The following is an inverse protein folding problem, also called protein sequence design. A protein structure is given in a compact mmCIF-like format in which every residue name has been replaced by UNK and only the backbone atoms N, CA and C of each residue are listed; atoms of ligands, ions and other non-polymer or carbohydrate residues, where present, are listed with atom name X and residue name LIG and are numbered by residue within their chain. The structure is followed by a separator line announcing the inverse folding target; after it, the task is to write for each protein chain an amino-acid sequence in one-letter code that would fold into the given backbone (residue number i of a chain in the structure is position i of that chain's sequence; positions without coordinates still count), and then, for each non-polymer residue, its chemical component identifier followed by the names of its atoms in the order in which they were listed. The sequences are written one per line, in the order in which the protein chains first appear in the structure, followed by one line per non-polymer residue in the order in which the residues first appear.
data_IF_483492311746
#
_entry.id   IF_483492311746
#
_cell.length_a   1.000
_cell.length_b   1.000
_cell.length_c   1.000
_cell.angle_alpha   90.00
_cell.angle_beta   90.00
_cell.angle_gamma   90.00
#
_symmetry.space_group_name_H-M   'P 1'
#
loop_
_entity.id
_entity.type
_entity.pdbx_description
1 polymer ?
#
# COMPACT_ATOMS: atom_id res chain seq x y z
N UNK A 1 -10.46 -1.01 -12.92
CA UNK A 1 -10.80 -0.67 -13.79
C UNK A 1 -12.50 -0.87 -13.38
N UNK A 2 -12.71 -1.35 -12.75
CA UNK A 2 -14.81 -1.49 -12.13
C UNK A 2 -14.82 -0.03 -11.46
N UNK A 3 -14.09 0.70 -11.31
CA UNK A 3 -14.54 2.20 -10.45
C UNK A 3 -14.13 1.59 -8.98
N UNK A 4 -13.56 0.90 -8.67
CA UNK A 4 -13.19 1.11 -6.95
C UNK A 4 -12.50 1.97 -6.16
N UNK A 5 -11.38 2.80 -7.09
CA UNK A 5 -10.60 3.88 -7.02
C UNK A 5 -11.41 4.97 -7.28
N UNK A 6 -12.15 5.07 -7.89
CA UNK A 6 -12.69 6.32 -8.18
C UNK A 6 -13.87 6.37 -7.40
N UNK A 7 -14.67 5.22 -7.10
CA UNK A 7 -15.50 5.60 -5.52
C UNK A 7 -15.00 5.91 -4.15
N UNK A 8 -13.35 5.64 -4.02
CA UNK A 8 -12.91 5.52 -2.51
C UNK A 8 -12.36 7.21 -2.54
N UNK A 9 -11.88 7.61 -3.95
CA UNK A 9 -11.44 8.86 -4.00
C UNK A 9 -12.96 10.12 -4.39
N UNK A 10 -13.81 9.58 -4.70
CA UNK A 10 -15.10 10.40 -4.42
C UNK A 10 -15.33 10.50 -3.06
N UNK A 11 -15.40 9.44 -2.08
CA UNK A 11 -15.91 9.08 -0.60
C UNK A 11 -14.58 10.30 0.41
N UNK A 12 -13.67 10.30 -0.25
CA UNK A 12 -12.64 11.33 0.32
C UNK A 12 -13.08 12.98 0.09
N UNK A 13 -13.33 13.03 -1.14
CA UNK A 13 -13.66 14.48 -1.78
C UNK A 13 -14.75 15.09 -0.61
N UNK A 14 -15.78 13.65 -1.04
CA UNK A 14 -17.51 14.27 -0.72
C UNK A 14 -16.93 14.58 1.18
N UNK A 15 -16.31 13.87 2.03
CA UNK A 15 -15.90 14.08 3.46
C UNK A 15 -14.75 15.68 3.07
N UNK A 16 -14.17 15.72 2.14
CA UNK A 16 -13.47 17.18 1.89
C UNK A 16 -14.29 18.33 1.90
N UNK A 17 -15.33 17.93 1.16
CA UNK A 17 -16.34 19.04 0.64
C UNK A 17 -17.60 19.70 1.55
N UNK A 18 -17.79 18.46 2.69
CA UNK A 18 -19.07 19.08 3.73
C UNK A 18 -17.90 19.12 4.90
N UNK A 19 -16.51 19.00 5.25
CA UNK A 19 -15.57 19.56 6.26
C UNK A 19 -15.43 21.12 6.20
N UNK A 20 -14.96 21.97 4.97
CA UNK A 20 -15.05 22.83 4.32
C UNK A 20 -16.44 23.81 4.36
N UNK A 21 -17.48 23.28 4.51
CA UNK A 21 -18.73 23.65 4.33
C UNK A 21 -19.51 24.11 3.11
N UNK A 22 -18.86 22.85 1.58
CA UNK A 22 -19.28 23.09 1.08
C UNK A 22 -20.71 21.95 0.68
N UNK A 23 -21.97 22.72 -0.63
CA UNK A 23 -22.39 21.28 -1.15
C UNK A 23 -22.00 19.96 -1.42
N UNK A 24 -22.71 18.52 -1.05
CA UNK A 24 -22.18 18.01 -1.84
C UNK A 24 -23.14 17.04 -2.63
N UNK A 25 -22.79 16.08 -3.28
CA UNK A 25 -23.83 16.04 -4.63
C UNK A 25 -24.15 14.58 -4.08
N UNK A 26 -24.82 14.58 -2.73
CA UNK A 26 -26.22 14.08 -2.78
C UNK A 26 -27.61 14.80 -2.10
N UNK A 27 -28.48 14.34 -1.74
CA UNK A 27 -30.11 14.54 -1.34
C UNK A 27 -29.73 14.86 0.36
N UNK A 28 -29.02 14.25 1.08
CA UNK A 28 -28.63 14.25 2.43
C UNK A 28 -26.96 13.73 2.91
N UNK A 29 -26.62 13.99 3.42
CA UNK A 29 -25.50 14.10 3.83
C UNK A 29 -25.07 13.89 5.51
N UNK A 30 -25.01 12.80 6.19
CA UNK A 30 -24.57 13.21 7.53
C UNK A 30 -22.73 12.32 7.81
N UNK A 31 -22.34 13.42 7.94
CA UNK A 31 -21.02 13.43 7.95
C UNK A 31 -20.00 13.43 9.44
N UNK A 32 -19.60 12.21 10.29
CA UNK A 32 -18.61 13.07 11.32
C UNK A 32 -17.62 13.50 10.86
N UNK A 33 -17.51 14.53 12.23
CA UNK A 33 -15.92 15.14 11.82
C UNK A 33 -14.73 14.51 12.06
N UNK A 34 -13.78 14.63 10.40
CA UNK A 34 -12.27 14.33 10.20
C UNK A 34 -11.23 14.87 10.52
N UNK A 35 -10.20 14.64 11.53
CA UNK A 35 -9.07 15.60 11.89
C UNK A 35 -8.13 15.72 10.77
N UNK A 36 -8.50 14.32 9.59
CA UNK A 36 -7.39 14.55 8.74
C UNK A 36 -7.86 13.22 7.74
N UNK A 37 -7.15 13.39 6.35
CA UNK A 37 -7.63 12.20 5.17
C UNK A 37 -6.49 12.03 4.68
N UNK A 38 -6.14 11.04 4.77
CA UNK A 38 -4.99 9.95 4.18
C UNK A 38 -5.18 9.40 2.96
N UNK A 39 -4.62 9.67 2.05
CA UNK A 39 -4.55 9.08 0.70
C UNK A 39 -3.89 7.87 0.15
N UNK A 40 -3.66 6.62 0.11
CA UNK A 40 -2.89 5.71 -0.86
C UNK A 40 -3.26 5.53 -2.09
N UNK A 41 -3.67 5.88 -3.40
CA UNK A 41 -4.27 5.53 -4.41
C UNK A 41 -3.41 5.27 -5.79
N UNK A 42 -2.68 4.31 -6.42
CA UNK A 42 -1.70 4.49 -7.24
C UNK A 42 -0.89 5.21 -7.09
N UNK A 43 0.49 4.42 -7.26
CA UNK A 43 2.22 4.98 -8.05
C UNK A 43 1.67 5.97 -9.34
N UNK A 44 1.99 6.85 -8.82
CA UNK A 44 2.57 7.76 -9.91
C UNK A 44 4.20 7.32 -10.05
N UNK A 45 4.47 6.10 -11.13
CA UNK A 45 6.01 6.14 -11.07
C UNK A 45 6.51 8.08 -11.21
N UNK A 46 7.39 7.46 -10.02
CA UNK A 46 8.39 8.76 -10.10
C UNK A 46 9.16 8.69 -10.61
N UNK A 47 9.68 8.64 -11.94
CA UNK A 47 11.46 7.67 -12.50
C UNK A 47 12.18 8.30 -12.04
N UNK A 48 11.75 10.61 -11.56
CA UNK A 48 12.86 10.95 -11.84
C UNK A 48 13.63 10.55 -9.88
N UNK A 49 13.33 10.16 -8.97
CA UNK A 49 13.93 9.57 -7.59
C UNK A 49 14.32 8.59 -7.85
N UNK A 50 14.47 7.43 -8.49
CA UNK A 50 15.42 6.61 -8.82
C UNK A 50 14.86 5.33 -7.60
N UNK A 51 13.90 5.85 -6.91
CA UNK A 51 13.40 4.86 -5.66
C UNK A 51 12.40 3.73 -6.71
N UNK A 52 12.34 2.68 -5.83
CA UNK A 52 11.86 1.52 -6.41
C UNK A 52 10.29 1.79 -5.43
N UNK A 53 9.17 1.62 -6.56
CA UNK A 53 7.62 1.80 -6.25
C UNK A 53 7.58 1.25 -5.33
N UNK A 54 8.00 0.11 -4.54
CA UNK A 54 7.45 -0.27 -3.51
C UNK A 54 8.04 0.39 -2.13
N UNK A 55 9.19 1.01 -1.99
CA UNK A 55 9.74 1.74 -0.96
C UNK A 55 8.56 2.73 -0.76
N UNK A 56 8.07 3.72 -2.54
CA UNK A 56 7.80 4.75 -2.13
C UNK A 56 6.26 4.55 -1.13
N UNK A 57 5.92 3.52 -2.02
CA UNK A 57 4.31 2.62 -1.43
C UNK A 57 4.77 2.44 0.25
N UNK A 58 5.42 1.92 0.57
CA UNK A 58 5.65 1.60 1.95
C UNK A 58 6.00 2.31 2.78
N UNK A 59 6.98 3.95 2.39
CA UNK A 59 6.99 4.88 3.05
C UNK A 59 6.14 5.76 2.99
N UNK A 60 5.08 5.97 2.38
CA UNK A 60 3.39 6.30 2.37
C UNK A 60 2.74 5.66 3.67
N UNK A 61 2.42 4.52 3.16
CA UNK A 61 1.64 3.95 4.23
C UNK A 61 2.10 4.00 6.03
N UNK A 62 3.64 3.86 5.98
CA UNK A 62 4.50 4.56 7.03
C UNK A 62 3.39 5.71 7.71
N UNK A 63 4.02 6.84 6.72
CA UNK A 63 3.77 8.04 7.36
C UNK A 63 2.13 7.91 7.51
N UNK A 64 0.77 7.34 7.17
CA UNK A 64 -0.18 7.43 7.53
C UNK A 64 -0.51 6.59 8.77
N UNK A 65 -0.10 5.60 8.99
CA UNK A 65 -0.17 4.71 10.38
C UNK A 65 0.79 5.45 10.94
N UNK A 66 1.26 5.79 11.39
CA UNK A 66 2.62 7.12 12.20
C UNK A 66 1.45 7.87 13.02
N UNK A 67 0.66 9.04 11.93
CA UNK A 67 0.20 10.25 11.61
C UNK A 67 -1.58 9.94 12.01
N UNK A 68 -1.70 8.87 11.55
CA UNK A 68 -3.02 8.52 11.75
C UNK A 68 -3.77 8.41 13.34
N UNK A 69 -4.92 8.62 13.19
CA UNK A 69 -6.06 9.08 14.73
C UNK A 69 -7.43 7.79 14.42
N UNK A 70 -7.35 7.68 15.31
CA UNK A 70 -9.08 6.96 15.03
C UNK A 70 -10.33 8.21 14.66
N UNK A 71 -10.19 9.53 14.46
CA UNK A 71 -10.89 9.86 13.96
C UNK A 71 -10.82 10.44 12.39
N UNK A 72 -9.47 10.05 11.57
CA UNK A 72 -8.96 10.20 10.45
C UNK A 72 -9.87 9.05 9.62
N UNK A 73 -9.92 9.57 8.38
CA UNK A 73 -10.30 8.96 7.30
C UNK A 73 -9.54 8.35 6.38
N UNK A 74 -9.49 7.09 6.18
CA UNK A 74 -7.99 6.47 5.54
C UNK A 74 -8.79 5.88 3.77
N UNK A 75 -7.84 5.99 2.94
CA UNK A 75 -8.07 5.62 1.80
C UNK A 75 -6.40 5.06 0.83
N UNK A 76 -7.07 3.87 1.20
CA UNK A 76 -5.82 2.76 1.05
C UNK A 76 -6.26 1.55 -0.40
N UNK A 77 -5.37 1.69 -1.54
CA UNK A 77 -5.77 1.34 -2.66
C UNK A 77 -4.29 0.43 -2.87
N UNK A 78 -4.41 -0.52 -2.93
CA UNK A 78 -3.98 -1.87 -3.60
C UNK A 78 -2.57 -1.73 -2.96
N UNK A 79 -2.38 -1.76 -1.58
CA UNK A 79 -1.16 -2.02 -0.82
C UNK A 79 -0.81 -3.31 -1.30
N UNK A 80 0.82 -3.28 -1.01
CA UNK A 80 1.47 -5.04 -1.46
C UNK A 80 1.58 -5.00 -2.49
N UNK A 81 1.25 -4.74 -3.93
CA UNK A 81 1.06 -4.48 -4.85
C UNK A 81 3.09 -4.62 -5.77
N UNK A 82 3.45 -4.00 -5.08
CA UNK A 82 4.62 -3.86 -5.85
C UNK A 82 5.74 -4.84 -5.05
N UNK A 83 5.52 -6.01 -4.79
CA UNK A 83 6.52 -7.21 -3.82
C UNK A 83 5.69 -8.61 -4.78
N UNK A 84 6.24 -9.49 -3.80
CA UNK A 84 6.06 -10.51 -4.11
C UNK A 84 4.59 -10.96 -3.24
N UNK A 85 4.12 -12.19 -4.10
CA UNK A 85 2.35 -11.95 -3.67
C UNK A 85 2.30 -12.42 -2.41
N UNK A 86 3.09 -12.75 -1.57
CA UNK A 86 3.02 -13.84 -0.09
C UNK A 86 3.46 -12.41 0.78
N UNK A 87 4.23 -11.69 0.61
CA UNK A 87 4.65 -10.54 1.06
C UNK A 87 4.09 -9.05 1.29
N UNK A 88 2.99 -9.05 0.05
CA UNK A 88 2.19 -8.28 -0.13
C UNK A 88 1.30 -8.51 0.15
N UNK A 89 0.81 -9.83 0.03
CA UNK A 89 -0.39 -10.31 0.97
C UNK A 89 -0.40 -10.19 2.86
N UNK A 90 0.32 -10.14 3.13
CA UNK A 90 1.03 -10.53 4.86
C UNK A 90 1.04 -9.10 5.04
N UNK A 91 1.75 -8.24 4.13
CA UNK A 91 1.66 -6.66 5.08
C UNK A 91 0.59 -6.26 4.53
N UNK A 92 -0.34 -6.50 3.58
CA UNK A 92 -1.78 -6.05 3.22
C UNK A 92 -2.51 -6.47 4.47
N UNK A 93 -2.19 -7.71 5.25
CA UNK A 93 -3.50 -8.18 6.46
C UNK A 93 -2.77 -7.54 7.61
N UNK A 94 -1.58 -8.12 7.71
CA UNK A 94 -1.01 -6.67 8.85
C UNK A 94 -1.48 -4.96 9.49
N UNK A 95 -1.38 -4.55 7.86
CA UNK A 95 -2.15 -2.99 8.02
C UNK A 95 -3.25 -3.23 9.05
N UNK A 96 -4.45 -4.35 7.53
CA UNK A 96 -5.62 -3.97 8.04
C UNK A 96 -6.06 -4.26 9.61
N UNK A 97 -5.04 -5.48 10.25
CA UNK A 97 -5.06 -5.68 11.57
C UNK A 97 -4.79 -4.73 12.36
N UNK A 98 -3.99 -3.71 11.94
CA UNK A 98 -3.58 -2.87 12.69
C UNK A 98 -4.27 -1.84 12.86
N UNK A 99 -5.34 -0.90 11.33
CA UNK A 99 -6.04 0.08 11.20
C UNK A 99 -7.50 -0.65 12.25
N UNK A 100 -7.83 -1.33 12.11
CA UNK A 100 -9.24 -1.83 12.51
C UNK A 100 -9.37 -2.34 14.39
N UNK A 101 -8.29 -2.03 14.58
CA UNK A 101 -7.76 -2.79 16.42
C UNK A 101 -8.14 -1.40 16.60
N UNK A 102 -9.26 -1.18 17.79
CA UNK A 102 -9.67 0.23 17.80
C UNK A 102 -8.56 0.79 19.30
N UNK A 103 -7.76 -0.45 19.77
CA UNK A 103 -6.47 -0.21 20.59
C UNK A 103 -5.71 0.52 20.35
N UNK A 104 -5.32 0.36 18.75
CA UNK A 104 -3.85 0.52 18.10
C UNK A 104 -4.30 2.02 17.49
N UNK A 105 -5.76 1.80 16.23
CA UNK A 105 -5.86 2.92 15.78
C UNK A 105 -7.16 3.25 15.53
N UNK A 106 -8.22 2.65 14.94
CA UNK A 106 -9.17 2.12 14.95
C UNK A 106 -10.19 3.36 13.71
N UNK A 107 -9.10 3.98 12.70
CA UNK A 107 -9.52 4.27 11.92
C UNK A 107 -10.55 4.49 10.57
N UNK A 108 -11.31 5.12 10.34
CA UNK A 108 -12.18 4.80 9.58
C UNK A 108 -11.81 4.48 8.24
N UNK A 109 -11.65 2.86 7.62
CA UNK A 109 -10.93 2.78 6.14
C UNK A 109 -11.67 2.18 4.79
N UNK A 110 -11.07 3.43 3.74
CA UNK A 110 -11.70 2.20 2.80
C UNK A 110 -10.51 1.43 1.75
N UNK A 111 -10.46 0.16 1.85
CA UNK A 111 -9.45 -0.14 1.68
C UNK A 111 -9.41 -1.05 0.57
N UNK A 112 -8.87 -0.99 -0.85
CA UNK A 112 -9.36 -1.92 -1.79
C UNK A 112 -8.19 -2.49 -1.89
N UNK A 113 -8.65 -3.57 -2.82
CA UNK A 113 -7.11 -4.77 -2.45
C UNK A 113 -7.94 -5.57 -3.65
N UNK A 114 -6.65 -6.56 -4.39
CA UNK A 114 -7.08 -7.34 -5.80
C UNK A 114 -6.80 -9.01 -4.74
N UNK A 115 -5.93 -8.73 -3.90
CA UNK A 115 -5.97 -10.10 -2.66
C UNK A 115 -7.59 -10.61 -2.24
N UNK A 116 -8.19 -11.81 -2.72
CA UNK A 116 -9.46 -12.15 -2.57
C UNK A 116 -9.35 -12.80 -1.18
N UNK A 117 -7.76 -13.39 -0.51
CA UNK A 117 -7.88 -13.88 0.50
C UNK A 117 -8.39 -13.16 1.43
N UNK A 118 -8.16 -12.12 1.52
CA UNK A 118 -8.23 -10.81 2.62
C UNK A 118 -9.76 -10.50 2.67
N UNK A 119 -10.88 -11.17 1.81
CA UNK A 119 -12.08 -11.55 2.24
C UNK A 119 -12.58 -12.40 3.60
N UNK A 120 -11.28 -13.39 3.75
CA UNK A 120 -11.45 -13.98 5.03
C UNK A 120 -11.63 -13.56 6.76
N UNK A 121 -11.25 -12.57 6.74
CA UNK A 121 -11.37 -11.41 7.37
C UNK A 121 -12.27 -10.93 8.17
N UNK A 122 -13.31 -10.73 7.29
CA UNK A 122 -14.79 -10.21 7.44
C UNK A 122 -15.56 -11.73 9.01
N UNK A 123 -15.77 -11.06 9.73
CA UNK A 123 -15.74 -12.25 11.45
C UNK A 123 -15.14 -12.81 11.65
N UNK A 124 -13.89 -12.45 11.42
CA UNK A 124 -12.68 -12.68 11.63
C UNK A 124 -11.88 -11.56 12.85
N UNK A 125 -11.97 -10.71 12.55
CA UNK A 125 -11.74 -9.25 12.81
C UNK A 125 -12.85 -8.65 12.90
N UNK A 126 -12.85 -7.69 14.37
CA UNK A 126 -13.65 -7.29 14.35
C UNK A 126 -13.58 -5.44 13.41
N UNK A 127 -15.11 -5.27 12.94
CA UNK A 127 -15.10 -3.89 12.49
C UNK A 127 -14.24 -4.08 10.80
N UNK A 128 -14.30 -4.93 10.62
CA UNK A 128 -13.60 -5.31 9.08
C UNK A 128 -15.43 -5.90 8.31
N UNK A 129 -15.56 -5.30 7.30
CA UNK A 129 -16.79 -5.58 6.27
C UNK A 129 -16.26 -5.56 4.36
N UNK A 130 -16.83 -6.67 4.46
CA UNK A 130 -16.59 -6.80 2.81
C UNK A 130 -17.62 -6.48 1.82
N UNK A 131 -16.99 -5.50 0.82
CA UNK A 131 -17.93 -5.00 -0.32
C UNK A 131 -16.98 -5.20 -1.63
N UNK A 132 -17.87 -5.26 -2.46
CA UNK A 132 -17.46 -5.57 -4.35
C UNK A 132 -17.90 -4.53 -5.35
N UNK A 133 -17.90 -4.71 -6.11
CA UNK A 133 -18.54 -3.93 -7.63
C UNK A 133 -19.08 -4.96 -7.85
N UNK A 134 -20.70 -4.39 -8.37
CA UNK A 134 -21.63 -5.59 -9.03
C UNK A 134 -21.32 -5.80 -10.18
N UNK A 135 -21.30 -7.00 -10.64
CA UNK A 135 -20.78 -7.28 -11.90
C UNK A 135 -22.34 -8.41 -12.73
N UNK A 136 -22.58 -8.28 -13.55
CA UNK A 136 -23.46 -8.44 -14.81
C UNK A 136 -22.58 -9.60 -15.38
N UNK A 137 -22.47 -11.16 -15.24
CA UNK A 137 -21.85 -11.85 -16.56
C UNK A 137 -23.30 -11.74 -17.20
N UNK A 138 -22.85 -11.76 -18.89
CA UNK A 138 -23.43 -12.08 -19.87
C UNK A 138 -23.25 -12.96 -20.78
N UNK A 139 -23.31 -14.81 -20.85
CA UNK A 139 -22.54 -15.58 -21.71
C UNK A 139 -20.83 -14.98 -21.12
N UNK A 140 -20.05 -15.03 -21.92
CA UNK A 140 -18.31 -14.66 -21.68
C UNK A 140 -18.00 -13.15 -21.43
N UNK A 141 -19.29 -12.28 -21.66
CA UNK A 141 -18.79 -11.24 -21.48
C UNK A 141 -19.38 -10.61 -20.24
N UNK A 142 -18.98 -9.31 -19.81
CA UNK A 142 -19.24 -8.79 -18.17
C UNK A 142 -19.28 -7.31 -18.71
N UNK A 143 -20.37 -7.06 -17.95
CA UNK A 143 -20.90 -5.55 -17.38
C UNK A 143 -20.76 -5.01 -16.26
N UNK A 144 -19.54 -4.21 -16.03
CA UNK A 144 -19.44 -3.62 -14.02
C UNK A 144 -21.02 -2.55 -14.60
N UNK A 145 -21.64 -3.16 -12.93
CA UNK A 145 -22.52 -1.95 -13.08
C UNK A 145 -22.26 -0.55 -12.10
N UNK A 146 -21.02 -0.59 -11.67
CA UNK A 146 -20.24 0.39 -11.03
C UNK A 146 -21.11 0.77 -9.67
N UNK A 147 -21.74 -0.20 -9.09
CA UNK A 147 -22.54 -0.35 -7.76
C UNK A 147 -21.84 -1.02 -6.85
N UNK A 148 -21.53 -0.75 -5.34
CA UNK A 148 -20.86 -1.36 -4.43
C UNK A 148 -21.91 -2.21 -3.71
N UNK A 149 -21.51 -3.19 -3.74
CA UNK A 149 -22.69 -4.17 -2.72
C UNK A 149 -21.91 -4.93 -1.65
N UNK A 150 -22.66 -5.46 -0.51
CA UNK A 150 -21.89 -6.29 0.59
C UNK A 150 -21.57 -7.26 -0.05
N UNK A 151 -20.70 -8.17 0.21
CA UNK A 151 -20.16 -9.37 0.56
C UNK A 151 -18.21 -9.27 -0.23
N UNK A 152 -17.84 -10.57 -0.32
CA UNK A 152 -16.66 -10.47 -1.23
C UNK A 152 -16.88 -10.82 -2.71
N UNK A 153 -15.94 -10.50 -3.67
CA UNK A 153 -16.02 -10.85 -4.91
C UNK A 153 -15.47 -12.48 -5.06
N UNK A 154 -16.04 -13.67 -5.34
CA UNK A 154 -15.67 -14.90 -5.57
C UNK A 154 -15.18 -15.28 -7.13
N UNK A 155 -14.88 -14.00 -8.06
CA UNK A 155 -14.23 -14.56 -9.03
C UNK A 155 -13.31 -12.90 -9.40
N UNK A 156 -11.95 -13.44 -10.15
CA UNK A 156 -11.38 -12.66 -10.97
C UNK A 156 -12.06 -12.76 -11.94
N UNK A 157 -11.98 -11.49 -12.36
CA UNK A 157 -12.90 -11.09 -13.88
C UNK A 157 -11.57 -10.25 -14.92
N UNK A 158 -10.01 -10.62 -14.52
CA UNK A 158 -8.89 -10.13 -14.98
C UNK A 158 -8.85 -10.57 -16.55
N UNK A 159 -9.02 -11.90 -16.85
CA UNK A 159 -8.80 -12.49 -18.22
C UNK A 159 -9.88 -12.00 -19.10
N UNK A 160 -11.08 -12.07 -18.83
CA UNK A 160 -12.23 -11.29 -19.65
C UNK A 160 -12.06 -9.65 -19.92
N UNK A 161 -11.47 -9.04 -18.91
CA UNK A 161 -10.69 -7.61 -19.45
C UNK A 161 -9.51 -7.73 -20.15
N UNK A 162 -8.86 -8.46 -20.06
CA UNK A 162 -7.76 -9.03 -21.18
C UNK A 162 -8.67 -9.13 -22.63
N UNK A 163 -9.41 -9.60 -22.44
CA UNK A 163 -10.20 -9.93 -23.64
C UNK A 163 -10.94 -8.67 -24.20
N UNK A 164 -11.05 -8.06 -23.46
CA UNK A 164 -12.03 -6.78 -23.88
C UNK A 164 -11.31 -5.68 -24.49
N UNK A 165 -9.83 -5.80 -23.96
CA UNK A 165 -8.84 -4.93 -24.02
C UNK A 165 -8.47 -5.06 -25.45
N UNK A 166 -8.38 -6.14 -26.32
CA UNK A 166 -8.46 -6.77 -27.69
C UNK A 166 -6.92 -8.16 -27.27
N UNK A 167 -6.65 -8.33 -26.16
CA UNK A 167 -5.66 -9.36 -26.26
C UNK A 167 -5.59 -10.76 -26.89
N UNK A 168 -5.02 -11.30 -27.91
CA UNK A 168 -5.59 -12.09 -28.72
C UNK A 168 -6.21 -13.55 -28.33
N UNK A 169 -6.44 -14.14 -28.68
CA UNK A 169 -7.73 -15.58 -28.02
C UNK A 169 -6.90 -16.11 -27.71
N UNK A 170 -5.96 -16.72 -28.82
CA UNK A 170 -5.58 -17.75 -28.31
C UNK A 170 -4.53 -17.41 -26.84
N UNK A 171 -4.24 -16.33 -26.45
CA UNK A 171 -3.54 -16.26 -24.93
C UNK A 171 -4.14 -16.07 -23.79
N UNK A 172 -5.50 -15.70 -24.04
CA UNK A 172 -6.56 -15.71 -23.44
C UNK A 172 -7.26 -17.05 -22.94
N UNK A 173 -7.54 -17.54 -23.98
CA UNK A 173 -8.10 -18.95 -23.89
C UNK A 173 -6.76 -20.03 -22.71
N UNK A 174 -5.26 -20.02 -22.98
CA UNK A 174 -4.66 -20.25 -22.26
C UNK A 174 -4.15 -20.20 -21.23
N UNK A 175 -5.40 -18.99 -20.93
CA UNK A 175 -4.96 -18.01 -19.31
C UNK A 175 -6.30 -18.81 -18.82
N UNK A 176 -7.06 -19.19 -19.48
CA UNK A 176 -8.15 -19.81 -18.61
C UNK A 176 -7.66 -21.45 -18.23
N UNK A 177 -6.84 -22.11 -19.03
CA UNK A 177 -6.55 -23.28 -18.90
C UNK A 177 -5.59 -23.32 -17.45
N UNK A 178 -4.68 -22.28 -17.53
CA UNK A 178 -3.64 -22.19 -16.81
C UNK A 178 -4.42 -21.81 -15.02
N UNK A 179 -5.66 -20.98 -15.17
CA UNK A 179 -6.19 -20.72 -13.72
C UNK A 179 -7.03 -21.69 -13.17
N UNK A 180 -7.08 -22.31 -14.27
CA UNK A 180 -7.99 -23.60 -13.69
C UNK A 180 -7.10 -24.79 -13.15
N UNK A 181 -5.68 -24.60 -13.68
CA UNK A 181 -4.69 -25.83 -13.16
C UNK A 181 -4.67 -25.18 -11.95
N UNK A 182 -4.37 -23.84 -11.34
CA UNK A 182 -3.71 -23.11 -9.98
C UNK A 182 -4.98 -23.20 -9.16
N UNK A 183 -6.00 -23.39 -9.62
CA UNK A 183 -6.98 -23.27 -8.28
C UNK A 183 -7.38 -24.97 -8.08
N UNK A 184 -6.85 -25.92 -9.08
CA UNK A 184 -6.64 -27.03 -8.62
C UNK A 184 -5.55 -27.48 -7.31
N UNK A 185 -4.84 -26.46 -7.35
CA UNK A 185 -3.14 -26.57 -6.69
C UNK A 185 -3.41 -26.27 -5.53
N UNK A 186 -4.25 -26.82 -4.25
CA UNK A 186 -4.50 -26.37 -3.21
C UNK A 186 -3.75 -25.23 -2.50
N UNK A 187 -3.70 -24.31 -2.55
CA UNK A 187 -3.10 -23.09 -1.85
C UNK A 187 -3.73 -22.22 -1.13
N UNK A 188 -4.97 -22.42 -1.32
CA UNK A 188 -6.40 -22.27 -0.40
C UNK A 188 -6.07 -22.66 1.02
N UNK A 189 -6.00 -24.18 1.04
CA UNK A 189 -6.11 -24.82 2.73
C UNK A 189 -4.82 -24.26 3.45
N UNK A 190 -4.01 -23.52 2.87
CA UNK A 190 -2.79 -23.85 3.95
C UNK A 190 -3.00 -21.41 4.56
N UNK A 191 -3.66 -21.03 3.31
CA UNK A 191 -4.19 -19.73 4.34
C UNK A 191 -5.13 -19.69 5.24
N UNK A 192 -5.91 -20.67 5.23
CA UNK A 192 -7.48 -21.07 6.14
C UNK A 192 -6.79 -20.98 7.95
N UNK A 193 -5.36 -21.97 7.85
CA UNK A 193 -4.54 -22.58 9.28
C UNK A 193 -3.68 -21.50 9.82
N UNK A 194 -3.42 -20.48 9.24
CA UNK A 194 -2.69 -19.13 9.22
C UNK A 194 -3.95 -17.92 9.70
N UNK A 195 -5.16 -18.32 9.43
CA UNK A 195 -6.33 -17.35 10.12
C UNK A 195 -6.54 -17.85 11.58
N UNK A 196 -6.94 -19.19 11.72
CA UNK A 196 -6.61 -19.63 13.45
C UNK A 196 -5.81 -19.69 14.09
N UNK A 197 -4.38 -19.41 13.96
CA UNK A 197 -3.32 -19.10 14.94
C UNK A 197 -3.41 -17.57 15.25
N UNK A 198 -3.66 -16.60 14.60
CA UNK A 198 -3.66 -15.11 15.27
C UNK A 198 -4.39 -14.51 16.23
N UNK A 199 -5.09 -15.44 17.20
CA UNK A 199 -6.05 -14.99 18.00
C UNK A 199 -5.40 -15.33 19.88
N UNK A 200 -4.27 -15.47 19.58
CA UNK A 200 -3.32 -15.79 20.96
C UNK A 200 -2.97 -13.99 21.23
N UNK A 201 -3.06 -13.53 22.49
CA UNK A 201 -2.12 -12.58 22.65
C UNK A 201 -1.09 -12.72 22.39
N UNK A 202 0.13 -12.47 21.92
CA UNK A 202 1.79 -12.78 21.71
C UNK A 202 2.02 -11.50 22.21
N UNK A 203 2.16 -11.53 23.76
CA UNK A 203 3.05 -10.33 24.88
C UNK A 203 4.60 -10.91 24.28
N UNK A 204 5.01 -9.86 23.33
CA UNK A 204 5.99 -9.32 22.39
C UNK A 204 6.49 -8.08 23.70
N UNK A 205 7.58 -8.98 24.67
CA UNK A 205 8.44 -7.81 25.26
C UNK A 205 9.07 -7.53 24.45
N UNK A 206 9.20 -6.31 24.42
CA UNK A 206 9.97 -4.92 23.86
C UNK A 206 11.20 -5.57 23.88
N UNK A 207 12.01 -5.92 22.61
CA UNK A 207 13.21 -6.48 22.36
C UNK A 207 13.80 -5.32 22.16
N UNK A 208 14.58 -4.73 22.48
CA UNK A 208 15.54 -3.49 21.92
C UNK A 208 16.18 -3.60 20.57
N UNK A 209 15.22 -3.04 19.39
CA UNK A 209 16.23 -3.04 18.24
C UNK A 209 17.43 -2.13 18.69
N UNK A 210 18.53 -2.39 19.06
CA UNK A 210 19.89 -1.84 18.83
C UNK A 210 20.49 -2.69 17.67
N UNK A 211 20.95 -2.06 16.87
CA UNK A 211 21.70 -2.39 16.02
C UNK A 211 21.36 -3.64 14.75
N UNK A 212 20.53 -3.16 13.62
CA UNK A 212 20.30 -2.97 12.55
C UNK A 212 21.63 -3.79 12.39
N UNK A 213 21.94 -4.82 11.84
CA UNK A 213 23.02 -5.68 11.05
C UNK A 213 22.87 -5.24 10.01
N UNK A 214 23.91 -3.81 9.20
CA UNK A 214 23.66 -3.43 7.54
C UNK A 214 24.49 -4.20 6.65
N UNK A 215 24.92 -5.40 7.03
CA UNK A 215 26.15 -6.39 6.46
C UNK A 215 24.99 -7.06 5.32
N UNK A 216 23.91 -7.02 5.71
CA UNK A 216 23.16 -7.81 4.64
C UNK A 216 22.30 -7.63 3.84
N UNK A 217 22.14 -6.21 3.36
CA UNK A 217 21.71 -5.56 2.30
C UNK A 217 22.42 -5.07 1.01
N UNK A 218 23.20 -5.56 1.17
CA UNK A 218 24.11 -5.26 -0.61
C UNK A 218 24.16 -6.11 -1.57
N UNK A 219 22.84 -5.80 -2.05
CA UNK A 219 22.80 -6.56 -3.49
C UNK A 219 22.64 -4.62 -4.51
N UNK A 220 22.54 -3.98 -4.30
CA UNK A 220 22.92 -2.76 -4.69
C UNK A 220 24.13 -1.77 -4.38
N UNK A 221 25.21 -1.57 -4.72
CA UNK A 221 26.34 -1.21 -4.39
C UNK A 221 26.01 0.16 -4.72
N UNK A 222 25.96 0.85 -3.65
CA UNK A 222 25.20 2.01 -2.92
C UNK A 222 26.79 2.62 -3.13
N UNK A 223 26.70 3.80 -4.11
CA UNK A 223 27.75 4.76 -4.44
C UNK A 223 28.42 5.34 -3.58
N UNK A 224 29.92 4.91 -3.73
CA UNK A 224 30.95 4.85 -1.94
C UNK A 224 30.73 6.53 -1.48
N UNK A 225 29.41 7.11 -1.27
CA UNK A 225 29.54 8.19 -0.32
C UNK A 225 29.90 8.04 1.20
N UNK A 226 30.32 7.23 1.16
CA UNK A 226 31.20 6.94 3.04
C UNK A 226 31.95 7.65 3.20
N UNK A 227 33.10 7.85 1.96
CA UNK A 227 34.69 8.77 2.32
C UNK A 227 34.46 10.00 2.73
N UNK A 228 33.01 10.72 1.32
CA UNK A 228 32.85 12.36 1.82
C UNK A 228 32.04 12.64 2.95
N UNK A 229 30.91 11.53 4.06
CA UNK A 229 30.04 11.18 5.16
C UNK A 229 31.01 11.52 6.40
N UNK A 230 32.02 10.42 5.87
CA UNK A 230 32.96 10.64 7.01
C UNK A 230 34.14 11.81 7.35
N UNK A 231 34.77 11.89 5.77
CA UNK A 231 35.13 13.42 6.26
C UNK A 231 34.96 14.75 6.71
N UNK A 232 33.18 14.52 6.03
CA UNK A 232 32.74 15.56 6.79
C UNK A 232 31.74 15.63 8.84
N UNK A 233 31.87 14.59 9.09
CA UNK A 233 32.17 13.86 10.42
C UNK A 233 33.29 13.91 11.27
N UNK A 234 34.42 14.00 10.60
CA UNK A 234 35.76 13.90 11.46
C UNK A 234 36.02 15.81 10.84
N UNK A 235 35.12 16.34 10.33
CA UNK A 235 35.79 18.24 10.70
C UNK A 235 35.54 18.58 12.04
N UNK A 236 36.55 19.23 12.54
CA UNK A 236 36.70 20.03 13.28
C UNK A 236 36.01 21.32 13.51
N UNK A 237 34.76 22.01 13.00
CA UNK A 237 34.01 23.24 12.37
C UNK A 237 34.98 24.55 13.83
N UNK A 238 35.49 23.85 14.72
CA UNK A 238 35.33 24.89 16.01
C UNK A 238 37.04 25.69 15.95
N UNK A 239 37.79 24.90 14.51
CA UNK A 239 39.20 25.41 14.61
C UNK A 239 39.14 25.66 13.13
N UNK A 240 37.98 26.00 12.36
CA UNK A 240 38.43 26.31 10.62
C UNK A 240 38.08 27.50 10.44
N UNK A 241 38.72 28.61 10.20
CA UNK A 241 38.85 29.60 9.64
C UNK A 241 37.08 29.68 8.60
N UNK A 242 36.97 30.97 8.14
CA UNK A 242 36.05 30.96 6.75
C UNK A 242 36.69 30.82 5.72
N UNK A 243 37.68 31.41 5.56
CA UNK A 243 38.39 30.32 4.35
C UNK A 243 38.87 29.47 4.37
N UNK A 244 39.27 28.70 5.24
CA UNK A 244 39.62 27.06 4.75
C UNK A 244 38.03 26.41 5.50
N UNK A 245 36.84 26.73 5.67
CA UNK A 245 35.69 25.97 5.80
C UNK A 245 35.16 26.04 3.72
N UNK A 246 35.15 27.45 3.39
CA UNK A 246 34.89 27.80 1.96
C UNK A 246 35.53 26.33 1.04
N UNK A 247 37.16 26.38 1.31
CA UNK A 247 37.66 25.39 0.35
C UNK A 247 37.78 23.95 0.30
N UNK A 248 37.12 23.54 2.01
CA UNK A 248 36.53 22.10 2.25
C UNK A 248 35.64 22.04 1.70
N UNK A 249 34.70 22.92 1.52
CA UNK A 249 33.58 22.51 1.36
C UNK A 249 33.42 22.38 -0.28
N UNK A 250 33.97 23.21 -1.21
CA UNK A 250 34.27 23.18 -2.44
C UNK A 250 35.27 21.97 -2.95
N UNK A 251 36.02 21.54 -2.44
CA UNK A 251 37.22 20.24 -2.39
C UNK A 251 35.71 18.96 -2.28
N UNK A 252 34.99 18.70 -1.28
CA UNK A 252 33.77 17.95 -0.93
C UNK A 252 33.20 17.81 -2.08
N UNK A 253 32.79 19.05 -2.67
CA UNK A 253 31.46 19.39 -3.67
C UNK A 253 32.24 18.93 -4.97
N UNK A 254 33.60 19.07 -5.13
CA UNK A 254 34.50 18.68 -6.54
C UNK A 254 34.40 16.66 -6.04
N UNK A 255 34.81 16.75 -5.29
CA UNK A 255 34.61 14.86 -4.96
C UNK A 255 33.69 14.34 -5.50
N UNK A 256 32.35 14.89 -4.85
CA UNK A 256 30.95 14.53 -5.58
C UNK A 256 30.89 14.22 -7.23
N UNK A 257 31.06 15.56 -7.37
CA UNK A 257 30.80 15.75 -9.32
C UNK A 257 31.91 14.97 -9.78
N UNK A 258 33.09 14.73 -9.40
CA UNK A 258 34.08 13.55 -10.74
C UNK A 258 33.65 12.47 -10.26
N UNK A 259 32.42 12.18 -9.07
CA UNK A 259 32.06 10.34 -9.40
C UNK A 259 31.31 10.69 -10.28
N UNK A 260 30.55 11.37 -11.23
CA UNK A 260 29.83 10.65 -12.66
C UNK A 260 30.12 11.51 -13.80
#
# INVERSE_FOLDING_TARGET
MAGKSTYMRQTALIVLMAQIGSFVPASSANIGVVDRIFTRVGASDDLASGQCTFMVEMTEVANILRNATNKSLLILDEIGRGTSTFDGLSIAWAVIEYISNSKLLGAKTLFATHYHELTELEGKIDNVNNYCIAVKEKGDDIIFLRKIIKGGADKSYGIQVARLAGVPESVTNRAKEIVEELIQTDITGRIKDIAVRGQEPVRQKAKHYDEVDLTQMSLFDTVKDDDVIREIKELDLAHLTPIDALNTLYQLQNKLKNRW
#
